data_IF_550271580563
#
_entry.id   IF_550271580563
#
_cell.length_a   1.000
_cell.length_b   1.000
_cell.length_c   1.000
_cell.angle_alpha   90.00
_cell.angle_beta   90.00
_cell.angle_gamma   90.00
#
_symmetry.space_group_name_H-M   'P 1'
#
loop_
_entity.id
_entity.type
_entity.pdbx_description
1 polymer ?
#
# COMPACT_ATOMS: atom_id res chain seq x y z
N UNK A 1 12.12 -5.38 -11.00
CA UNK A 1 11.03 -5.56 -11.36
C UNK A 1 11.29 -6.37 -9.86
N UNK A 2 12.55 -7.65 -9.86
CA UNK A 2 12.27 -8.30 -8.20
C UNK A 2 12.64 -7.19 -7.24
N UNK A 3 13.50 -6.20 -6.91
CA UNK A 3 13.66 -5.38 -5.56
C UNK A 3 12.19 -4.60 -5.15
N UNK A 4 11.46 -4.03 -6.14
CA UNK A 4 10.11 -3.44 -5.97
C UNK A 4 9.17 -4.38 -5.20
N UNK A 5 9.20 -5.49 -6.10
CA UNK A 5 8.42 -6.89 -5.52
C UNK A 5 8.51 -6.92 -4.09
N UNK A 6 10.09 -6.93 -3.76
CA UNK A 6 10.46 -7.25 -2.40
C UNK A 6 10.81 -6.53 -1.28
N UNK A 7 10.57 -4.94 -1.50
CA UNK A 7 10.40 -3.84 -1.04
C UNK A 7 8.66 -3.78 -0.62
N UNK A 8 7.97 -4.19 -1.04
CA UNK A 8 6.71 -3.91 -1.14
C UNK A 8 5.96 -4.93 -0.37
N UNK A 9 6.72 -6.77 -0.25
CA UNK A 9 6.33 -7.70 0.00
C UNK A 9 6.38 -7.40 1.49
N UNK A 10 7.86 -6.76 1.85
CA UNK A 10 8.71 -6.96 3.40
C UNK A 10 7.57 -5.27 4.26
N UNK A 11 7.35 -4.16 3.05
CA UNK A 11 6.96 -3.08 3.99
C UNK A 11 5.42 -3.37 4.14
N UNK A 12 4.28 -4.14 3.50
CA UNK A 12 3.15 -4.40 3.76
C UNK A 12 3.23 -5.39 5.02
N UNK A 13 3.92 -6.47 4.90
CA UNK A 13 4.10 -7.06 5.90
C UNK A 13 4.17 -6.71 7.18
N UNK A 14 5.44 -5.53 7.69
CA UNK A 14 5.50 -4.99 8.46
C UNK A 14 4.24 -4.24 9.04
N UNK A 15 3.65 -3.19 8.03
CA UNK A 15 2.32 -2.85 8.31
C UNK A 15 1.30 -3.86 9.24
N UNK A 16 0.74 -4.73 7.78
CA UNK A 16 0.28 -5.59 8.29
C UNK A 16 0.54 -6.36 10.28
N UNK A 17 1.56 -6.65 10.49
CA UNK A 17 1.95 -7.03 11.62
C UNK A 17 1.77 -5.78 12.83
N UNK A 18 2.09 -4.48 12.36
CA UNK A 18 2.10 -3.52 12.85
C UNK A 18 0.27 -2.92 13.60
N UNK A 19 -0.81 -2.86 11.77
CA UNK A 19 -2.11 -2.85 12.37
C UNK A 19 -2.75 -3.96 13.44
N UNK A 20 -2.04 -4.94 13.24
CA UNK A 20 -2.96 -6.18 13.70
C UNK A 20 -2.08 -5.74 15.39
N UNK A 21 -1.08 -6.23 15.84
CA UNK A 21 -0.30 -6.25 16.88
C UNK A 21 -0.59 -5.03 17.88
N UNK A 22 -0.26 -3.89 17.35
CA UNK A 22 -0.63 -2.49 17.90
C UNK A 22 -1.64 -1.43 17.26
N UNK A 23 -2.64 -1.92 16.70
CA UNK A 23 -4.17 -1.22 16.32
C UNK A 23 -4.58 0.12 16.58
N UNK A 24 -4.27 0.76 18.26
CA UNK A 24 -4.26 1.69 18.68
C UNK A 24 -3.18 2.70 18.08
N UNK A 25 -1.83 2.14 18.31
CA UNK A 25 -0.89 3.23 18.04
C UNK A 25 -0.27 3.06 16.59
N UNK A 26 -1.20 2.51 15.37
CA UNK A 26 -1.16 2.52 14.31
C UNK A 26 -2.36 3.36 13.64
N UNK A 27 -3.65 3.42 14.49
CA UNK A 27 -4.40 4.33 13.93
C UNK A 27 -4.45 5.98 14.22
N UNK A 28 -3.30 6.07 15.55
CA UNK A 28 -3.27 7.29 15.89
C UNK A 28 -1.97 7.49 15.64
N UNK A 29 -1.30 7.31 14.77
CA UNK A 29 -0.25 7.38 14.21
C UNK A 29 -0.57 7.80 12.57
N UNK A 30 -1.87 7.60 12.16
CA UNK A 30 -2.48 7.73 11.03
C UNK A 30 -3.76 9.17 11.40
N UNK A 31 -3.56 9.38 12.64
CA UNK A 31 -5.06 10.65 12.95
C UNK A 31 -6.36 9.89 13.31
N UNK A 32 -6.58 8.79 13.69
CA UNK A 32 -7.65 8.12 13.84
C UNK A 32 -7.89 8.10 15.06
N UNK A 33 -8.72 8.16 15.72
CA UNK A 33 -9.60 7.50 17.21
C UNK A 33 -10.07 6.50 17.08
N UNK A 34 -9.75 4.84 17.70
CA UNK A 34 -10.73 3.73 18.02
C UNK A 34 -11.20 3.72 19.35
N UNK A 35 -12.71 4.14 19.37
CA UNK A 35 -13.19 4.18 20.64
C UNK A 35 -13.97 2.71 20.91
N UNK A 36 -12.86 2.20 21.26
CA UNK A 36 -13.16 0.38 22.21
C UNK A 36 -12.91 -0.75 21.61
N UNK A 37 -12.96 -1.58 22.22
CA UNK A 37 -13.41 -3.30 21.09
C UNK A 37 -13.90 -3.22 19.83
N UNK A 38 -14.91 -3.03 19.42
CA UNK A 38 -15.49 -3.14 17.89
C UNK A 38 -14.54 -1.90 16.78
N UNK A 39 -14.60 -0.60 16.90
CA UNK A 39 -13.61 0.01 16.58
C UNK A 39 -12.37 -0.61 16.48
N UNK A 40 -11.28 -1.37 17.18
CA UNK A 40 -10.26 -2.06 16.91
C UNK A 40 -10.51 -3.51 16.21
N UNK A 41 -11.71 -4.56 16.55
CA UNK A 41 -11.99 -5.37 15.28
C UNK A 41 -12.17 -5.12 14.33
N UNK A 42 -12.36 -4.18 13.99
CA UNK A 42 -12.75 -4.23 12.43
C UNK A 42 -11.53 -2.85 12.00
N UNK A 43 -10.45 -2.24 12.60
CA UNK A 43 -9.29 -1.61 12.25
C UNK A 43 -8.41 -2.94 11.88
N UNK A 44 -8.40 -3.32 12.93
CA UNK A 44 -7.20 -5.17 12.71
C UNK A 44 -7.92 -5.71 11.41
N UNK A 45 -9.42 -5.96 11.37
CA UNK A 45 -9.65 -7.22 10.19
C UNK A 45 -9.40 -6.01 8.70
N UNK A 46 -10.08 -5.15 8.67
CA UNK A 46 -9.44 -4.50 7.45
C UNK A 46 -8.24 -3.83 7.10
N UNK A 47 -7.48 -3.17 8.31
CA UNK A 47 -6.11 -2.55 7.85
C UNK A 47 -5.49 -3.72 7.58
N UNK A 48 -4.99 -4.76 9.10
CA UNK A 48 -4.37 -5.68 9.03
C UNK A 48 -4.36 -6.61 7.99
N UNK A 49 -5.45 -7.00 7.83
CA UNK A 49 -6.02 -7.93 6.66
C UNK A 49 -5.47 -7.46 5.34
N UNK A 50 -5.79 -6.34 4.75
CA UNK A 50 -5.72 -6.02 3.49
C UNK A 50 -4.38 -5.65 3.09
N UNK A 51 -3.38 -5.26 4.49
CA UNK A 51 -1.74 -5.25 4.17
C UNK A 51 -1.25 -6.46 4.23
N UNK A 52 -1.90 -7.50 5.19
CA UNK A 52 -1.14 -8.75 4.90
C UNK A 52 -1.83 -9.44 3.28
N UNK A 53 -2.76 -8.99 3.13
CA UNK A 53 -3.32 -9.66 1.47
C UNK A 53 -2.55 -9.10 0.28
N UNK A 54 -2.08 -7.75 0.50
CA UNK A 54 -0.90 -7.15 -0.62
C UNK A 54 0.22 -7.12 -0.11
N UNK A 55 0.31 -8.14 0.76
CA UNK A 55 2.29 -8.47 1.25
C UNK A 55 2.16 -10.03 0.86
N UNK A 56 1.58 -10.43 0.83
CA UNK A 56 1.20 -11.91 0.02
C UNK A 56 1.08 -12.03 -1.75
N UNK A 57 0.26 -11.15 -2.03
CA UNK A 57 0.36 -10.94 -3.13
C UNK A 57 1.70 -10.27 -3.89
N UNK A 58 2.36 -9.48 -3.63
CA UNK A 58 3.60 -8.89 -3.88
C UNK A 58 4.67 -10.39 -3.52
N UNK A 59 4.75 -11.08 -2.97
CA UNK A 59 5.44 -12.12 -2.12
C UNK A 59 5.10 -13.47 -3.55
N UNK A 60 4.36 -13.15 -3.84
CA UNK A 60 3.47 -14.22 -5.18
C UNK A 60 4.62 -13.40 -6.14
N UNK A 61 4.55 -12.59 -6.52
CA UNK A 61 5.19 -12.18 -7.81
C UNK A 61 6.55 -12.15 -7.60
N UNK A 62 7.07 -12.48 -6.72
CA UNK A 62 8.87 -12.52 -6.27
C UNK A 62 8.81 -14.36 -6.65
N UNK A 63 7.97 -15.30 -5.93
CA UNK A 63 8.11 -16.40 -6.48
C UNK A 63 7.73 -17.34 -7.62
N UNK A 64 6.53 -16.36 -8.12
CA UNK A 64 6.02 -16.89 -10.03
C UNK A 64 6.20 -15.92 -10.77
N UNK A 65 7.12 -15.69 -11.52
CA UNK A 65 7.90 -15.11 -12.65
C UNK A 65 6.64 -14.59 -13.65
N UNK A 66 5.67 -15.49 -13.94
CA UNK A 66 4.49 -15.24 -14.36
C UNK A 66 3.79 -14.63 -14.31
N UNK A 67 3.81 -14.30 -12.65
CA UNK A 67 2.53 -13.49 -12.26
C UNK A 67 3.17 -11.81 -12.00
N UNK A 68 4.31 -11.96 -12.18
CA UNK A 68 4.81 -10.24 -12.28
C UNK A 68 4.67 -9.33 -13.06
N UNK A 69 4.18 -9.63 -14.17
CA UNK A 69 3.09 -8.33 -14.73
C UNK A 69 1.73 -8.11 -13.79
N UNK A 70 1.18 -9.30 -13.67
CA UNK A 70 -0.05 -8.83 -13.13
C UNK A 70 0.31 -8.46 -11.93
N UNK A 71 0.86 -8.68 -10.77
CA UNK A 71 1.19 -7.61 -9.74
C UNK A 71 1.43 -6.45 -9.87
N UNK A 72 2.60 -6.63 -10.99
CA UNK A 72 3.04 -4.63 -10.97
C UNK A 72 1.32 -4.44 -11.90
N UNK A 73 0.64 -4.79 -12.58
CA UNK A 73 -0.40 -3.45 -13.07
C UNK A 73 -1.19 -3.80 -11.71
N UNK A 74 -1.16 -4.56 -10.52
CA UNK A 74 -2.16 -4.20 -9.78
C UNK A 74 -1.65 -3.19 -8.51
N UNK A 75 -0.52 -3.44 -8.74
CA UNK A 75 0.67 -2.39 -7.87
C UNK A 75 0.21 -0.59 -8.32
N UNK A 76 0.07 -0.63 -9.64
CA UNK A 76 -0.37 1.13 -10.56
C UNK A 76 -1.45 1.52 -10.06
N UNK A 77 -2.72 0.06 -10.45
CA UNK A 77 -4.28 0.37 -9.62
C UNK A 77 -4.31 1.36 -8.15
N UNK A 78 -3.37 0.11 -7.38
CA UNK A 78 -3.16 0.31 -6.09
C UNK A 78 -2.40 1.50 -5.56
N UNK A 79 -1.94 2.17 -5.86
CA UNK A 79 -0.67 3.42 -5.99
C UNK A 79 -1.30 4.78 -6.70
N UNK A 80 -1.87 4.57 -7.85
CA UNK A 80 -2.75 5.72 -8.52
C UNK A 80 -4.20 6.00 -7.70
N UNK A 81 -5.12 4.61 -7.34
CA UNK A 81 -5.86 4.92 -6.27
C UNK A 81 -5.82 5.84 -5.25
N UNK A 82 -4.78 5.33 -4.39
CA UNK A 82 -4.32 6.21 -3.28
C UNK A 82 -4.33 7.70 -3.70
N UNK A 83 -3.17 7.58 -4.11
CA UNK A 83 -2.27 8.85 -4.71
C UNK A 83 -3.31 9.73 -4.80
N UNK A 84 -4.68 9.18 -5.58
CA UNK A 84 -5.54 10.29 -6.39
C UNK A 84 -6.46 10.54 -5.35
N UNK A 85 -7.32 9.44 -4.69
CA UNK A 85 -8.04 9.88 -3.55
C UNK A 85 -7.30 10.66 -2.23
N UNK A 86 -5.69 10.46 -1.61
CA UNK A 86 -5.56 10.85 -1.12
C UNK A 86 -5.11 12.86 -1.64
N UNK A 87 -4.78 12.66 -2.53
CA UNK A 87 -4.76 14.41 -3.30
C UNK A 87 -6.14 14.86 -2.99
N UNK A 88 -7.40 14.37 -3.95
CA UNK A 88 -8.66 14.95 -3.09
C UNK A 88 -8.47 15.39 -1.38
N UNK A 89 -8.31 14.57 -0.64
CA UNK A 89 -8.42 14.77 0.64
C UNK A 89 -7.90 16.08 1.02
N UNK A 90 -6.24 15.94 0.36
CA UNK A 90 -5.50 17.18 0.62
C UNK A 90 -6.33 18.56 0.17
N UNK A 91 -6.51 18.41 -0.85
CA UNK A 91 -7.30 19.88 -1.57
C UNK A 91 -8.47 19.72 -0.84
N UNK A 92 -9.50 19.22 -0.31
CA UNK A 92 -10.55 19.51 0.18
C UNK A 92 -10.65 19.84 1.83
N UNK A 93 -9.38 18.87 2.40
CA UNK A 93 -9.80 19.23 3.64
C UNK A 93 -8.29 19.93 4.04
N UNK A 94 -7.56 20.04 3.47
CA UNK A 94 -6.08 21.00 3.74
C UNK A 94 -4.64 19.46 4.34
N UNK A 95 -3.33 19.72 4.60
CA UNK A 95 -2.76 18.68 5.02
C UNK A 95 -2.64 18.70 6.00
N UNK A 96 -3.66 19.38 7.26
CA UNK A 96 -3.76 18.92 8.47
C UNK A 96 -3.80 18.14 9.48
N UNK A 97 -3.84 16.26 8.54
CA UNK A 97 -4.36 15.10 8.76
C UNK A 97 -3.06 13.95 8.89
N UNK A 98 -2.21 14.81 10.39
CA UNK A 98 -1.82 14.22 11.14
C UNK A 98 0.00 13.54 10.14
N UNK A 99 0.53 12.39 10.54
CA UNK A 99 1.41 11.82 9.13
C UNK A 99 1.06 11.38 8.19
N UNK A 100 -0.53 11.53 7.85
CA UNK A 100 -0.50 11.69 6.39
C UNK A 100 0.41 12.42 4.95
N UNK A 101 0.70 13.23 5.57
CA UNK A 101 2.15 13.61 4.36
C UNK A 101 2.98 12.53 4.17
N UNK A 102 3.39 11.96 4.83
CA UNK A 102 4.56 10.52 4.90
C UNK A 102 3.52 9.55 4.12
N UNK A 103 2.70 9.11 4.86
CA UNK A 103 1.90 8.28 3.79
C UNK A 103 1.67 8.87 1.94
N UNK A 104 1.61 10.05 1.80
CA UNK A 104 1.26 10.67 0.65
C UNK A 104 2.68 10.41 -0.31
N UNK A 105 3.52 11.03 0.21
CA UNK A 105 4.75 10.90 -0.27
C UNK A 105 5.12 9.31 -0.63
N UNK A 106 5.01 8.32 0.43
CA UNK A 106 5.41 6.87 -0.09
C UNK A 106 4.38 6.51 -1.27
N UNK A 107 3.15 6.91 -0.93
CA UNK A 107 2.17 6.42 -2.55
C UNK A 107 3.00 6.84 -3.31
N UNK A 108 3.21 8.26 -3.68
CA UNK A 108 3.69 9.09 -4.60
C UNK A 108 5.17 8.41 -5.34
N UNK A 109 6.25 8.16 -4.50
CA UNK A 109 7.26 6.86 -4.41
C UNK A 109 6.85 5.88 -5.29
N UNK A 110 6.14 4.97 -4.77
CA UNK A 110 5.81 3.64 -5.27
C UNK A 110 5.26 3.59 -6.57
N UNK A 111 4.11 4.68 -6.61
CA UNK A 111 3.53 5.20 -7.50
C UNK A 111 4.61 5.40 -9.29
N UNK A 112 5.41 5.91 -9.27
CA UNK A 112 6.31 6.48 -10.12
C UNK A 112 7.05 5.02 -10.19
N UNK A 113 8.06 4.31 -8.95
CA UNK A 113 8.70 3.33 -9.22
C UNK A 113 7.50 2.54 -10.16
N UNK A 114 6.28 2.17 -9.72
CA UNK A 114 5.58 1.07 -10.44
C UNK A 114 5.65 2.01 -12.10
N UNK A 115 5.27 3.38 -12.45
CA UNK A 115 4.95 3.49 -13.35
C UNK A 115 6.67 3.46 -14.28
N UNK A 116 7.74 3.55 -13.74
CA UNK A 116 8.77 3.30 -14.22
C UNK A 116 9.06 1.70 -14.69
N UNK A 117 8.81 1.48 -13.90
CA UNK A 117 9.09 -0.39 -14.28
C UNK A 117 8.38 -0.52 -15.34
N UNK A 118 6.68 -0.56 -15.67
CA UNK A 118 5.83 -0.81 -16.44
C UNK A 118 5.73 -0.20 -17.80
N UNK A 119 6.85 0.79 -18.22
CA UNK A 119 7.12 1.15 -19.24
C UNK A 119 8.18 0.32 -20.04
N UNK A 120 8.87 -0.46 -19.36
CA UNK A 120 9.98 -1.09 -19.30
C UNK A 120 9.55 -2.75 -19.23
N UNK A 121 8.67 -3.30 -18.79
CA UNK A 121 8.21 -4.51 -18.55
C UNK A 121 6.82 -4.86 -19.37
N UNK A 122 5.89 -3.81 -19.23
CA UNK A 122 4.74 -4.15 -20.07
C UNK A 122 4.35 -3.76 -21.25
N UNK A 123 5.53 -2.73 -21.84
CA UNK A 123 5.18 -2.10 -23.14
C UNK A 123 6.04 -3.09 -24.39
N UNK A 124 6.90 -4.27 -23.92
CA UNK A 124 7.03 -5.45 -24.47
C UNK A 124 5.97 -6.50 -25.15
N UNK A 125 5.32 -6.44 -26.28
CA UNK A 125 4.79 -7.41 -26.64
C UNK A 125 5.86 -8.79 -26.08
N UNK A 126 4.45 -9.66 -25.68
CA UNK A 126 5.22 -10.98 -25.62
C UNK A 126 4.72 -11.73 -26.84
N UNK A 127 6.32 -11.92 -27.44
CA UNK A 127 6.08 -12.67 -29.08
C UNK A 127 5.69 -14.26 -29.02
#
# INVERSE_FOLDING_TARGET
MKAFLAVNAVMYTVFALWCTLQPRQTAEFLGLSLPGPPALSEFTAVYGGLEAGMAAFFALGLLKPSLRKAVLVFALCLYAGLFVFRTTVVVRYGAEVGNTLGAYGLELVFLVWAVILSRKHLATPTA
#
